data_IF_396250294647
#
_entry.id   IF_396250294647
#
_cell.length_a   1.000
_cell.length_b   1.000
_cell.length_c   1.000
_cell.angle_alpha   90.00
_cell.angle_beta   90.00
_cell.angle_gamma   90.00
#
_symmetry.space_group_name_H-M   'P 1'
#
loop_
_entity.id
_entity.type
_entity.pdbx_description
1 polymer ?
#
# COMPACT_ATOMS: atom_id res chain seq x y z
N UNK A 1 7.28 24.86 -4.53
CA UNK A 1 6.34 24.18 -4.05
C UNK A 1 6.67 23.59 -2.62
N UNK A 2 5.41 23.54 -1.89
CA UNK A 2 5.34 22.51 -0.95
C UNK A 2 5.30 20.94 -1.28
N UNK A 3 6.02 20.74 -0.90
CA UNK A 3 6.14 18.50 -1.21
C UNK A 3 5.61 18.22 0.29
N UNK A 4 4.39 17.47 0.86
CA UNK A 4 4.37 16.77 2.29
C UNK A 4 3.75 15.72 2.04
N UNK A 5 4.53 14.49 2.10
CA UNK A 5 2.97 13.46 2.72
C UNK A 5 2.54 13.22 4.16
N UNK A 6 1.40 13.27 4.16
CA UNK A 6 0.56 13.20 5.33
C UNK A 6 0.14 11.41 5.55
N UNK A 7 0.04 11.04 6.73
CA UNK A 7 -0.35 9.71 6.76
C UNK A 7 -1.25 9.42 7.55
N UNK A 8 -2.50 8.91 7.09
CA UNK A 8 -3.42 9.21 7.99
C UNK A 8 -3.91 7.60 8.61
N UNK A 9 -3.59 7.37 9.98
CA UNK A 9 -3.61 5.98 10.70
C UNK A 9 -4.79 5.99 11.69
N UNK A 10 -5.40 4.94 12.37
CA UNK A 10 -6.09 4.71 13.51
C UNK A 10 -7.51 5.37 12.97
N UNK A 11 -7.93 4.86 11.83
CA UNK A 11 -9.49 5.34 11.02
C UNK A 11 -10.01 4.27 11.30
N UNK A 12 -10.11 2.83 11.54
CA UNK A 12 -10.88 1.99 12.18
C UNK A 12 -11.38 2.32 13.71
N UNK A 13 -12.57 2.48 14.00
CA UNK A 13 -13.04 2.45 15.03
C UNK A 13 -12.84 1.20 16.12
N UNK A 14 -11.98 0.86 17.45
CA UNK A 14 -12.01 0.16 18.53
C UNK A 14 -13.35 -0.43 18.60
N UNK A 15 -14.61 0.48 18.47
CA UNK A 15 -15.64 -0.35 19.14
C UNK A 15 -16.11 -1.47 18.81
N UNK A 16 -15.07 -2.54 18.55
CA UNK A 16 -15.58 -3.97 18.52
C UNK A 16 -15.65 -4.31 17.04
N UNK A 17 -15.10 -3.80 15.83
CA UNK A 17 -14.75 -4.49 14.55
C UNK A 17 -13.41 -5.16 14.94
N UNK A 18 -13.28 -6.27 14.34
CA UNK A 18 -12.69 -7.08 13.76
C UNK A 18 -11.68 -6.68 12.59
N UNK A 19 -11.96 -5.39 12.16
CA UNK A 19 -11.41 -5.08 10.87
C UNK A 19 -9.83 -4.23 11.23
N UNK A 20 -9.39 -5.36 10.10
CA UNK A 20 -7.65 -4.28 10.24
C UNK A 20 -7.46 -3.27 9.90
N UNK A 21 -6.59 -2.23 11.54
CA UNK A 21 -5.77 -1.55 11.16
C UNK A 21 -5.24 -0.95 9.80
N UNK A 22 -5.74 0.29 8.97
CA UNK A 22 -4.55 0.85 8.07
C UNK A 22 -4.69 1.89 8.03
N UNK A 23 -3.14 2.49 7.05
CA UNK A 23 -2.36 3.90 7.12
C UNK A 23 -3.58 4.36 5.21
N UNK A 24 -3.37 5.49 5.65
CA UNK A 24 -3.75 5.58 4.03
C UNK A 24 -2.36 6.97 3.91
N UNK A 25 -1.80 7.43 2.55
CA UNK A 25 -1.19 8.27 2.74
C UNK A 25 -1.65 9.43 1.27
N UNK A 26 -1.86 11.06 1.61
CA UNK A 26 -2.06 11.91 0.72
C UNK A 26 -0.28 12.52 0.75
N UNK A 27 -0.31 12.40 -0.46
CA UNK A 27 0.91 12.80 -1.55
C UNK A 27 0.51 14.39 -1.49
N UNK A 28 1.08 15.16 -1.28
CA UNK A 28 0.66 16.94 -1.70
C UNK A 28 1.88 17.48 -2.35
N UNK A 29 1.88 17.85 -3.74
CA UNK A 29 2.97 18.67 -4.45
C UNK A 29 2.32 19.74 -4.70
N UNK A 30 2.98 20.90 -4.77
CA UNK A 30 2.71 21.84 -5.09
C UNK A 30 1.15 22.54 -5.02
N UNK A 31 0.51 22.08 -3.99
CA UNK A 31 -1.18 21.94 -3.77
C UNK A 31 -2.22 20.92 -4.77
N UNK A 32 -1.49 20.05 -5.43
CA UNK A 32 -2.00 18.78 -5.82
C UNK A 32 -1.92 17.30 -5.11
N UNK A 33 -3.15 16.96 -5.05
CA UNK A 33 -3.02 15.62 -3.83
C UNK A 33 -3.15 14.72 -4.45
N UNK A 34 -2.28 13.48 -4.26
CA UNK A 34 -2.81 12.00 -4.46
C UNK A 34 -2.92 11.06 -3.39
N UNK A 35 -3.67 10.23 -3.50
CA UNK A 35 -4.30 9.63 -2.28
C UNK A 35 -3.67 8.16 -2.51
N UNK A 36 -3.00 7.51 -2.15
CA UNK A 36 -2.72 6.26 -2.36
C UNK A 36 -3.50 5.19 -1.22
N UNK A 37 -3.66 4.71 -1.44
CA UNK A 37 -4.65 3.27 -0.98
C UNK A 37 -6.04 4.05 -0.44
N UNK A 38 -6.94 4.56 -1.07
CA UNK A 38 -7.88 4.93 -0.64
C UNK A 38 -8.89 4.48 0.68
N UNK A 39 -8.41 3.68 1.14
CA UNK A 39 -9.49 2.92 1.82
C UNK A 39 -10.55 2.02 1.55
N UNK A 40 -10.87 1.33 2.60
CA UNK A 40 -12.51 0.25 2.42
C UNK A 40 -13.32 1.74 3.24
N UNK A 41 -14.55 0.50 2.65
CA UNK A 41 -16.06 1.64 2.72
C UNK A 41 -16.00 2.12 4.49
N UNK A 42 -15.37 1.38 5.58
CA UNK A 42 -15.49 1.03 7.28
C UNK A 42 -14.68 2.92 7.27
N UNK A 43 -13.61 3.12 6.79
CA UNK A 43 -12.61 4.29 6.95
C UNK A 43 -12.89 5.34 5.98
N UNK A 44 -13.38 5.29 4.97
CA UNK A 44 -13.62 6.08 4.12
C UNK A 44 -14.36 7.52 5.43
N UNK A 45 -15.60 7.50 5.56
CA UNK A 45 -15.95 8.87 6.30
C UNK A 45 -14.60 9.29 6.97
N UNK A 46 -13.91 8.62 7.99
CA UNK A 46 -13.09 9.04 8.95
C UNK A 46 -11.95 9.59 8.02
N UNK A 47 -11.26 8.73 7.09
CA UNK A 47 -10.31 9.61 5.85
C UNK A 47 -10.60 10.81 5.47
N UNK A 48 -11.68 11.07 5.03
CA UNK A 48 -12.37 12.48 4.40
C UNK A 48 -12.03 13.35 5.20
N UNK A 49 -13.10 13.03 6.54
CA UNK A 49 -12.72 14.44 7.58
C UNK A 49 -11.71 14.69 8.33
N UNK A 50 -10.71 13.77 8.32
CA UNK A 50 -9.47 14.03 8.28
C UNK A 50 -9.06 14.65 7.67
N UNK A 51 -8.65 14.44 6.10
CA UNK A 51 -7.97 14.93 5.09
C UNK A 51 -8.48 16.19 4.83
N UNK A 52 -9.95 17.08 5.09
CA UNK A 52 -9.80 18.11 5.32
C UNK A 52 -9.55 19.27 6.11
N UNK A 53 -9.05 18.76 7.07
CA UNK A 53 -8.20 19.53 8.37
C UNK A 53 -7.11 20.13 7.24
N UNK A 54 -6.28 19.38 6.90
CA UNK A 54 -4.96 20.01 5.77
C UNK A 54 -5.18 20.13 4.31
N UNK A 55 -6.16 19.57 3.65
CA UNK A 55 -6.07 19.79 1.89
C UNK A 55 -7.45 19.77 1.66
N UNK A 56 -7.87 20.62 0.99
CA UNK A 56 -8.47 21.28 -0.03
C UNK A 56 -9.11 20.19 -1.11
N UNK A 57 -10.38 19.26 -0.86
CA UNK A 57 -10.81 17.98 -1.67
C UNK A 57 -10.72 18.52 -2.65
N UNK A 58 -10.90 19.55 -3.52
CA UNK A 58 -10.90 19.60 -4.71
C UNK A 58 -9.55 19.87 -5.99
N UNK A 59 -8.79 19.56 -4.69
CA UNK A 59 -7.22 19.77 -5.58
C UNK A 59 -6.90 18.07 -5.41
N UNK A 60 -7.64 17.16 -4.97
CA UNK A 60 -7.29 15.40 -5.38
C UNK A 60 -7.18 15.11 -6.72
N UNK A 61 -6.27 15.36 -7.44
CA UNK A 61 -6.16 14.82 -8.58
C UNK A 61 -5.88 13.17 -9.08
N UNK A 62 -5.40 12.69 -8.38
CA UNK A 62 -4.83 10.98 -8.28
C UNK A 62 -5.53 10.84 -7.03
N UNK A 63 -5.63 9.11 -7.49
CA UNK A 63 -5.40 7.23 -6.46
C UNK A 63 -5.06 6.86 -6.93
N UNK A 64 -4.17 6.62 -6.37
CA UNK A 64 -3.45 5.08 -6.49
C UNK A 64 -3.58 3.95 -5.81
N UNK A 65 -4.28 2.86 -6.44
CA UNK A 65 -4.55 1.90 -5.81
C UNK A 65 -3.62 0.84 -5.77
N UNK A 66 -2.98 0.31 -4.53
CA UNK A 66 -1.41 -1.02 -4.87
C UNK A 66 -2.00 -2.16 -5.67
N UNK A 67 -3.25 -2.30 -4.82
CA UNK A 67 -4.21 -3.57 -5.41
C UNK A 67 -5.39 -4.17 -5.22
N UNK A 68 -5.93 -5.10 -5.31
CA UNK A 68 -7.60 -5.22 -5.20
C UNK A 68 -8.34 -5.30 -4.04
N UNK A 69 -7.34 -5.75 -3.01
CA UNK A 69 -8.17 -5.72 -1.54
C UNK A 69 -9.32 -4.33 -1.20
N UNK A 70 -10.08 -5.01 -0.71
CA UNK A 70 -11.32 -4.49 0.14
C UNK A 70 -11.10 -3.36 0.74
N UNK A 71 -10.09 -3.33 1.77
CA UNK A 71 -9.68 -2.54 2.45
C UNK A 71 -8.94 -1.11 1.63
N UNK A 72 -8.29 -1.24 0.30
CA UNK A 72 -8.05 -0.25 -0.69
C UNK A 72 -8.77 0.00 -1.38
N UNK A 73 -9.49 -0.78 -2.22
CA UNK A 73 -10.73 -0.17 -3.36
C UNK A 73 -12.00 -0.20 -3.13
N UNK A 74 -12.68 -1.12 -1.91
CA UNK A 74 -14.09 -0.54 -1.58
C UNK A 74 -14.57 0.34 -1.85
N UNK A 75 -13.87 1.71 -1.02
CA UNK A 75 -14.58 3.44 -1.34
C UNK A 75 -14.32 3.68 -2.56
N UNK A 76 -13.37 3.61 -3.52
CA UNK A 76 -13.29 4.18 -5.00
C UNK A 76 -14.22 4.66 -5.87
N UNK A 77 -15.63 4.07 -5.05
CA UNK A 77 -16.91 4.33 -5.98
C UNK A 77 -17.19 6.04 -5.70
N UNK A 78 -17.02 6.08 -3.66
CA UNK A 78 -17.83 7.00 -3.14
C UNK A 78 -16.11 8.11 -3.75
N UNK A 79 -14.88 7.77 -3.83
CA UNK A 79 -14.16 9.18 -4.27
C UNK A 79 -14.63 9.54 -5.74
N UNK A 80 -14.48 8.62 -6.53
CA UNK A 80 -15.13 8.73 -8.18
C UNK A 80 -16.44 9.80 -8.17
N UNK A 81 -17.20 9.65 -7.45
CA UNK A 81 -18.13 10.25 -6.99
C UNK A 81 -17.92 11.90 -6.34
N UNK A 82 -17.25 11.96 -5.35
CA UNK A 82 -17.09 13.49 -4.73
C UNK A 82 -16.15 14.31 -5.35
N UNK A 83 -14.94 13.46 -6.15
CA UNK A 83 -14.09 13.78 -6.88
C UNK A 83 -13.80 14.17 -8.33
N UNK A 84 -13.48 15.11 -9.20
CA UNK A 84 -12.80 14.71 -10.53
C UNK A 84 -11.19 14.03 -10.33
N UNK A 85 -10.50 12.88 -9.82
CA UNK A 85 -9.54 12.68 -9.56
C UNK A 85 -9.29 11.39 -10.71
N UNK A 86 -7.86 11.09 -11.48
CA UNK A 86 -8.15 10.17 -12.15
C UNK A 86 -7.74 8.65 -11.40
N UNK A 87 -8.21 7.47 -11.16
CA UNK A 87 -7.40 6.90 -10.50
C UNK A 87 -6.86 5.89 -11.34
N UNK A 88 -5.55 5.50 -10.82
CA UNK A 88 -4.43 4.32 -11.34
C UNK A 88 -4.51 3.14 -10.34
N UNK A 89 -5.15 2.14 -11.06
CA UNK A 89 -4.92 0.79 -10.79
C UNK A 89 -3.90 -0.38 -11.53
N UNK A 90 -3.78 -1.53 -11.62
CA UNK A 90 -3.26 -2.25 -11.98
C UNK A 90 -4.09 -2.79 -13.68
N UNK A 91 -3.26 -2.59 -14.33
CA UNK A 91 -3.85 -3.01 -15.82
C UNK A 91 -4.70 -4.13 -16.10
N UNK A 92 -4.27 -4.91 -15.01
CA UNK A 92 -4.86 -6.67 -14.84
C UNK A 92 -6.55 -6.16 -13.92
N UNK A 93 -6.76 -5.40 -13.48
CA UNK A 93 -7.47 -5.27 -12.42
C UNK A 93 -8.66 -4.01 -13.37
N UNK A 94 -8.20 -3.49 -14.20
CA UNK A 94 -8.88 -2.54 -14.95
C UNK A 94 -10.41 -3.05 -15.71
N UNK A 95 -10.61 -3.96 -15.33
CA UNK A 95 -11.68 -5.05 -15.73
C UNK A 95 -12.97 -5.39 -15.13
N UNK A 96 -12.13 -5.31 -13.62
CA UNK A 96 -12.80 -5.38 -12.35
C UNK A 96 -12.86 -4.55 -11.52
N UNK A 97 -12.58 -3.80 -11.43
CA UNK A 97 -12.45 -2.23 -10.62
C UNK A 97 -14.13 -1.53 -11.33
N UNK A 98 -14.72 -1.33 -12.50
CA UNK A 98 -15.94 -0.81 -12.78
C UNK A 98 -16.76 -1.43 -12.01
N UNK A 99 -16.95 -2.86 -11.23
CA UNK A 99 -17.81 -3.43 -10.45
C UNK A 99 -18.31 -3.39 -8.94
N UNK A 100 -17.12 -2.33 -8.42
CA UNK A 100 -16.84 -1.55 -7.60
C UNK A 100 -17.47 0.10 -7.62
N UNK A 101 -17.95 0.04 -8.55
CA UNK A 101 -18.26 1.65 -8.96
C UNK A 101 -19.86 1.82 -9.41
N UNK A 102 -20.12 2.82 -9.65
CA UNK A 102 -21.74 2.76 -10.25
C UNK A 102 -21.15 3.18 -12.13
N UNK A 103 -22.68 2.93 -12.84
CA UNK A 103 -22.30 2.71 -14.09
C UNK A 103 -21.45 4.15 -14.38
N UNK A 104 -20.54 4.07 -15.59
CA UNK A 104 -19.98 5.07 -16.50
C UNK A 104 -19.34 6.06 -15.17
N UNK A 105 -18.62 5.84 -14.19
CA UNK A 105 -17.71 6.61 -13.01
C UNK A 105 -16.21 6.53 -13.34
N UNK A 106 -16.06 5.43 -14.09
CA UNK A 106 -14.35 5.17 -14.40
C UNK A 106 -14.05 5.60 -15.53
N UNK A 107 -15.03 5.69 -16.82
CA UNK A 107 -14.75 5.80 -18.03
C UNK A 107 -14.22 7.82 -18.08
N UNK A 108 -13.09 7.26 -18.64
CA UNK A 108 -12.20 8.23 -19.07
C UNK A 108 -11.40 8.80 -17.40
N UNK A 109 -11.77 8.33 -16.33
CA UNK A 109 -11.29 8.78 -15.53
C UNK A 109 -10.08 7.43 -14.82
N UNK A 110 -10.10 6.27 -15.46
CA UNK A 110 -9.45 4.84 -14.69
C UNK A 110 -8.22 4.84 -16.00
N UNK A 111 -7.04 4.51 -15.51
CA UNK A 111 -5.74 4.23 -16.05
C UNK A 111 -5.00 3.06 -15.71
N UNK A 112 -4.68 2.03 -16.40
CA UNK A 112 -4.22 0.74 -16.17
C UNK A 112 -2.47 1.33 -15.79
N UNK A 113 -2.52 0.89 -14.83
CA UNK A 113 -0.86 0.72 -14.99
C UNK A 113 -0.21 -0.95 -15.53
N UNK A 114 1.10 -0.83 -16.27
CA UNK A 114 1.31 -1.91 -17.21
C UNK A 114 2.40 -2.42 -16.42
N UNK A 115 2.56 -4.43 -16.45
CA UNK A 115 3.02 -4.58 -15.61
C UNK A 115 4.45 -4.25 -14.98
N UNK A 116 5.12 -3.71 -16.07
CA UNK A 116 6.61 -3.21 -15.70
C UNK A 116 6.12 -1.69 -15.10
N UNK A 117 5.42 -1.27 -14.94
CA UNK A 117 5.45 0.17 -14.07
C UNK A 117 5.26 1.09 -14.82
N UNK A 118 4.64 2.41 -14.33
CA UNK A 118 4.97 3.57 -14.90
C UNK A 118 5.34 4.85 -14.07
N UNK A 119 5.82 6.21 -15.18
CA UNK A 119 6.18 7.29 -14.60
C UNK A 119 4.74 8.24 -14.45
N UNK A 120 4.67 8.89 -12.93
CA UNK A 120 3.02 9.44 -13.10
C UNK A 120 3.67 10.93 -12.54
N UNK A 121 3.00 11.51 -13.66
CA UNK A 121 3.74 12.94 -13.16
C UNK A 121 2.94 13.90 -12.41
N UNK A 122 3.07 14.51 -11.49
CA UNK A 122 2.52 15.39 -11.02
C UNK A 122 3.22 16.80 -10.55
N UNK A 123 2.29 17.95 -11.06
CA UNK A 123 3.18 19.23 -10.87
C UNK A 123 4.61 19.41 -11.01
N UNK A 124 4.97 19.05 -10.00
CA UNK A 124 6.64 19.57 -9.53
C UNK A 124 7.19 18.46 -9.25
N UNK A 125 6.91 17.18 -9.41
CA UNK A 125 7.43 15.76 -9.03
C UNK A 125 6.90 14.73 -9.86
N UNK A 126 7.30 13.71 -9.54
CA UNK A 126 6.67 12.55 -10.12
C UNK A 126 6.27 11.21 -9.16
N UNK A 127 5.64 10.67 -9.05
CA UNK A 127 5.03 9.39 -8.74
C UNK A 127 5.60 7.84 -9.63
N UNK A 128 6.76 6.98 -8.92
CA UNK A 128 6.69 5.96 -9.79
C UNK A 128 6.35 4.65 -9.37
N UNK A 129 5.26 3.76 -10.14
CA UNK A 129 4.55 2.72 -9.78
C UNK A 129 5.60 1.98 -10.31
N UNK A 130 5.89 1.13 -9.30
CA UNK A 130 6.63 0.07 -9.12
C UNK A 130 6.10 -1.27 -8.86
N UNK A 131 6.40 -2.01 -9.99
CA UNK A 131 5.90 -3.63 -9.90
C UNK A 131 6.11 -4.34 -8.57
N UNK A 132 5.61 -4.90 -7.92
CA UNK A 132 5.55 -5.61 -6.68
C UNK A 132 4.69 -6.85 -7.13
N UNK A 133 4.42 -7.53 -8.01
CA UNK A 133 3.60 -8.72 -8.80
C UNK A 133 3.70 -9.59 -7.75
N UNK A 134 2.79 -10.86 -7.22
CA UNK A 134 2.41 -11.27 -5.90
C UNK A 134 3.34 -10.81 -4.70
N UNK A 135 3.09 -9.69 -4.63
CA UNK A 135 3.30 -9.49 -3.26
C UNK A 135 2.74 -8.71 -2.56
N UNK A 136 1.21 -8.94 -2.03
CA UNK A 136 0.97 -10.00 -1.85
C UNK A 136 -0.16 -10.52 -3.42
N UNK A 137 -0.51 -9.36 -3.83
CA UNK A 137 -1.41 -9.60 -4.97
C UNK A 137 -0.80 -9.96 -6.30
N UNK A 138 -1.53 -10.37 -7.58
CA UNK A 138 -1.46 -10.82 -8.44
C UNK A 138 -0.63 -9.36 -9.78
N UNK A 139 -1.48 -8.27 -9.54
CA UNK A 139 -1.08 -7.36 -9.96
C UNK A 139 -0.88 -5.83 -9.11
N UNK A 140 -0.19 -6.21 -8.06
CA UNK A 140 0.69 -5.73 -7.08
C UNK A 140 1.20 -4.79 -7.24
N UNK A 141 1.39 -3.34 -7.19
CA UNK A 141 2.38 -2.31 -7.49
C UNK A 141 2.71 -1.47 -6.31
N UNK A 142 3.61 -0.71 -5.77
CA UNK A 142 4.07 0.09 -4.74
C UNK A 142 4.23 1.34 -5.57
N UNK A 143 4.23 2.78 -4.62
CA UNK A 143 4.42 3.98 -5.32
C UNK A 143 6.09 4.48 -4.66
N UNK A 144 6.30 4.83 -5.45
CA UNK A 144 7.70 5.57 -5.35
C UNK A 144 7.46 7.57 -5.70
N UNK A 145 7.42 8.02 -4.56
CA UNK A 145 7.69 9.37 -4.24
C UNK A 145 9.31 9.55 -4.33
N UNK A 146 10.27 9.84 -5.62
CA UNK A 146 11.45 10.16 -5.55
C UNK A 146 11.74 11.55 -4.98
N UNK A 147 11.09 12.14 -5.23
CA UNK A 147 11.12 13.73 -4.31
C UNK A 147 11.95 13.93 -2.45
N UNK A 148 11.19 12.88 -1.91
CA UNK A 148 11.23 12.18 -0.53
C UNK A 148 11.75 11.28 -0.02
N UNK A 149 12.14 10.42 -1.76
CA UNK A 149 12.37 9.26 -1.24
C UNK A 149 11.98 8.51 -0.15
N UNK A 150 10.45 8.38 -0.50
CA UNK A 150 9.44 7.14 0.46
C UNK A 150 9.08 6.45 -0.82
N UNK A 151 8.88 4.98 -0.29
CA UNK A 151 8.27 3.56 -0.98
C UNK A 151 7.37 3.48 -0.08
N UNK A 152 6.23 3.79 -0.92
CA UNK A 152 4.97 3.25 -0.13
C UNK A 152 4.39 1.69 -0.66
N UNK A 153 4.90 0.97 0.37
CA UNK A 153 5.16 -0.55 0.16
C UNK A 153 3.57 -1.43 -0.08
N UNK A 154 2.23 -0.53 -0.02
CA UNK A 154 1.43 -1.42 0.66
C UNK A 154 1.67 -2.39 1.49
N UNK A 155 1.25 -3.71 1.17
CA UNK A 155 1.50 -4.86 2.26
C UNK A 155 2.80 -5.49 2.78
N UNK A 156 3.85 -4.93 2.07
CA UNK A 156 5.29 -5.36 2.12
C UNK A 156 5.62 -4.61 3.07
N UNK A 157 5.78 -5.05 4.56
CA UNK A 157 6.24 -4.56 5.38
C UNK A 157 5.03 -4.42 6.77
N UNK A 158 3.75 -4.90 6.13
CA UNK A 158 2.93 -4.79 7.31
C UNK A 158 3.10 -5.31 8.68
N UNK A 159 2.59 -5.00 9.43
CA UNK A 159 2.81 -5.67 10.85
C UNK A 159 1.08 -5.14 11.54
N UNK A 160 0.81 -6.19 12.53
CA UNK A 160 -0.09 -6.35 13.26
C UNK A 160 -0.19 -5.93 14.59
N UNK A 161 0.08 -4.27 15.17
CA UNK A 161 0.23 -3.73 15.97
C UNK A 161 -0.53 -3.02 16.55
N UNK A 162 -0.40 -2.99 18.22
CA UNK A 162 -1.83 -1.83 18.92
C UNK A 162 -1.79 -0.52 18.12
N UNK A 163 -2.73 0.06 18.07
CA UNK A 163 -2.57 1.71 17.30
C UNK A 163 -1.65 2.43 18.12
N UNK A 164 -1.59 2.28 19.72
CA UNK A 164 -0.21 3.29 20.02
C UNK A 164 0.96 3.49 19.14
N UNK A 165 1.19 2.46 18.40
CA UNK A 165 2.65 2.01 18.31
C UNK A 165 2.63 2.19 16.89
N UNK A 166 1.85 2.53 16.11
CA UNK A 166 1.60 2.66 14.68
C UNK A 166 2.44 4.20 14.33
N UNK A 167 2.69 5.04 14.29
CA UNK A 167 3.33 6.59 14.19
C UNK A 167 4.69 6.40 14.44
N UNK A 168 5.17 5.54 15.38
CA UNK A 168 6.76 5.52 15.83
C UNK A 168 7.38 4.78 14.53
N UNK A 169 8.49 5.32 13.81
CA UNK A 169 9.01 4.48 12.90
C UNK A 169 10.00 3.10 13.39
N UNK A 170 10.37 2.43 12.64
CA UNK A 170 11.36 1.27 12.99
C UNK A 170 12.43 2.01 12.51
N UNK A 171 13.49 2.01 13.33
CA UNK A 171 15.19 2.77 12.69
C UNK A 171 15.95 2.04 12.99
N UNK A 172 16.26 1.26 13.36
CA UNK A 172 16.98 -0.23 13.75
C UNK A 172 17.09 -1.31 13.59
N UNK A 173 17.93 -2.18 13.66
CA UNK A 173 17.72 -3.68 13.31
C UNK A 173 17.05 -4.43 14.72
N UNK A 174 17.30 -3.78 15.56
CA UNK A 174 16.61 -4.33 17.02
C UNK A 174 15.29 -3.81 17.22
N UNK A 175 14.83 -2.96 17.09
CA UNK A 175 13.16 -2.89 16.80
C UNK A 175 12.79 -3.23 15.74
N UNK A 176 13.54 -3.87 14.45
CA UNK A 176 12.62 -4.07 13.29
C UNK A 176 12.53 -5.86 14.00
N UNK A 177 13.54 -6.11 14.67
CA UNK A 177 13.50 -7.84 15.59
C UNK A 177 12.57 -8.14 15.93
N UNK A 178 12.56 -7.22 17.00
CA UNK A 178 11.08 -7.19 17.94
C UNK A 178 9.79 -6.73 17.29
N UNK A 179 9.28 -6.41 16.23
CA UNK A 179 8.73 -5.90 15.40
C UNK A 179 8.40 -7.51 14.67
N UNK A 180 9.33 -8.53 14.42
CA UNK A 180 8.99 -9.66 13.75
C UNK A 180 7.40 -10.31 14.57
N UNK A 181 7.21 -11.14 15.33
CA UNK A 181 6.21 -11.42 15.97
C UNK A 181 4.97 -10.97 15.69
N UNK A 182 4.74 -9.47 14.92
CA UNK A 182 3.94 -9.08 14.52
C UNK A 182 3.43 -9.34 13.15
N UNK A 183 4.20 -9.06 12.01
CA UNK A 183 4.44 -9.41 10.50
C UNK A 183 5.10 -10.98 10.34
N UNK A 184 5.48 -11.70 10.80
CA UNK A 184 6.22 -12.82 9.85
C UNK A 184 4.81 -14.19 9.39
N UNK A 185 3.45 -13.66 10.63
CA UNK A 185 2.53 -14.34 10.24
C UNK A 185 2.07 -14.09 9.16
N UNK A 186 2.02 -13.11 8.86
CA UNK A 186 1.16 -12.55 7.65
C UNK A 186 2.56 -12.90 5.97
N UNK A 187 3.47 -12.07 6.60
CA UNK A 187 4.24 -12.57 5.18
C UNK A 187 4.36 -13.64 4.94
N UNK A 188 4.21 -14.93 5.73
CA UNK A 188 4.53 -16.06 5.36
C UNK A 188 3.17 -16.93 4.69
N UNK A 189 2.31 -16.02 4.81
CA UNK A 189 0.99 -16.86 4.40
C UNK A 189 0.72 -16.28 3.29
N UNK A 190 0.92 -14.72 2.89
CA UNK A 190 0.21 -14.09 1.84
C UNK A 190 1.08 -14.03 0.84
N UNK A 191 2.70 -13.49 1.24
CA UNK A 191 3.25 -13.41 -0.16
C UNK A 191 4.30 -14.87 -0.62
N UNK A 192 4.05 -14.46 -2.35
CA UNK A 192 3.82 -16.20 -2.85
C UNK A 192 4.40 -17.37 -2.97
N UNK A 193 5.48 -16.26 -2.85
CA UNK A 193 7.25 -17.14 -2.75
C UNK A 193 8.41 -16.36 -2.43
N UNK A 194 9.56 -16.76 -2.11
CA UNK A 194 10.64 -16.86 -1.63
C UNK A 194 11.27 -16.11 -3.11
N UNK A 195 11.21 -16.55 -4.20
CA UNK A 195 11.89 -16.55 -5.73
C UNK A 195 10.82 -14.59 -5.69
N UNK A 196 10.20 -14.02 -6.13
CA UNK A 196 9.35 -13.03 -5.82
C UNK A 196 9.94 -12.05 -4.94
N UNK A 197 10.05 -12.64 -3.45
CA UNK A 197 10.83 -11.30 -2.28
C UNK A 197 12.22 -11.08 -2.84
N UNK A 198 13.03 -11.84 -3.61
CA UNK A 198 14.04 -11.60 -3.87
C UNK A 198 14.15 -10.82 -5.17
N UNK A 199 13.17 -11.26 -6.21
CA UNK A 199 13.74 -10.31 -7.48
C UNK A 199 12.82 -9.06 -6.93
N UNK A 200 12.46 -8.20 -5.76
CA UNK A 200 11.51 -7.19 -5.32
C UNK A 200 12.94 -6.64 -4.35
N UNK A 201 13.32 -7.49 -3.37
CA UNK A 201 14.36 -7.22 -2.71
C UNK A 201 15.66 -6.40 -3.55
N UNK A 202 16.21 -7.50 -4.46
CA UNK A 202 17.32 -6.89 -5.71
C UNK A 202 16.68 -5.55 -6.26
N UNK A 203 15.86 -5.24 -6.66
CA UNK A 203 15.09 -3.86 -7.08
C UNK A 203 15.21 -3.18 -6.29
N UNK A 204 14.83 -3.22 -4.87
CA UNK A 204 14.44 -1.66 -4.21
C UNK A 204 16.16 -1.92 -3.30
N UNK A 205 16.96 -2.55 -3.47
CA UNK A 205 18.14 -2.34 -2.65
C UNK A 205 19.15 -1.30 -4.06
N UNK A 206 18.75 -1.41 -5.44
CA UNK A 206 19.09 -0.37 -6.32
C UNK A 206 18.21 0.99 -6.15
N UNK A 207 17.47 0.89 -5.64
CA UNK A 207 16.71 2.17 -5.66
C UNK A 207 17.08 3.50 -3.82
N UNK A 208 17.01 4.93 -4.47
CA UNK A 208 16.91 5.44 -3.08
C UNK A 208 15.93 5.60 -1.95
N UNK A 209 15.90 4.65 -0.98
CA UNK A 209 14.93 4.44 -0.14
C UNK A 209 14.90 5.39 1.25
N UNK A 210 14.48 6.11 1.89
CA UNK A 210 14.98 7.06 3.18
C UNK A 210 13.83 6.39 4.37
N UNK A 211 12.60 6.19 3.64
CA UNK A 211 11.33 5.86 4.70
C UNK A 211 10.58 4.58 3.74
N UNK A 212 10.15 3.14 4.21
CA UNK A 212 9.27 2.06 3.53
C UNK A 212 8.00 2.92 4.58
N UNK A 213 6.88 2.68 3.44
CA UNK A 213 5.75 2.88 4.46
C UNK A 213 4.92 2.12 3.84
N UNK A 214 4.22 1.08 4.87
CA UNK A 214 3.77 -0.01 4.36
C UNK A 214 2.42 0.07 5.13
N UNK A 215 0.84 -0.59 4.22
CA UNK A 215 -0.18 0.19 4.50
C UNK A 215 -0.82 -0.49 5.80
N UNK A 216 -0.04 -1.27 6.51
CA UNK A 216 -0.90 -1.43 7.77
C UNK A 216 0.86 -1.43 8.95
N UNK A 217 0.11 -1.28 10.28
CA UNK A 217 1.35 -1.04 11.37
C UNK A 217 2.04 -0.10 10.94
N UNK A 218 3.67 -0.57 11.56
CA UNK A 218 4.70 0.16 11.49
C UNK A 218 5.45 0.66 10.31
N UNK A 219 6.01 1.68 10.20
CA UNK A 219 6.95 1.99 8.99
C UNK A 219 8.61 1.93 9.19
N UNK A 220 9.40 2.03 7.92
CA UNK A 220 10.87 2.16 8.26
C UNK A 220 11.30 3.08 7.92
N UNK A 221 12.41 3.60 8.31
CA UNK A 221 13.14 4.76 8.39
C UNK A 221 14.49 4.57 8.33
N UNK A 222 15.54 5.15 7.36
CA UNK A 222 16.61 4.64 7.52
C UNK A 222 17.07 3.50 7.11
N UNK A 223 18.65 3.77 6.70
CA UNK A 223 19.17 2.15 6.16
C UNK A 223 19.51 1.13 6.83
N UNK A 224 19.56 1.05 8.24
CA UNK A 224 19.78 0.28 9.28
C UNK A 224 18.52 -0.84 8.94
N UNK A 225 16.91 -0.12 9.39
CA UNK A 225 15.84 -0.56 9.11
C UNK A 225 15.47 -1.45 8.12
N UNK A 226 15.53 -0.41 7.37
CA UNK A 226 14.99 -1.08 5.62
C UNK A 226 15.93 -2.43 5.35
N UNK A 227 17.59 -2.38 5.56
CA UNK A 227 17.96 -3.17 5.48
C UNK A 227 17.86 -5.00 6.06
N UNK A 228 17.47 -3.96 7.31
CA UNK A 228 17.36 -5.43 8.45
C UNK A 228 15.81 -6.19 8.05
N UNK A 229 15.00 -5.08 6.90
CA UNK A 229 13.70 -5.65 6.78
C UNK A 229 14.22 -6.43 5.46
N UNK A 230 14.88 -5.92 4.38
CA UNK A 230 15.14 -6.26 2.88
C UNK A 230 15.93 -7.71 3.34
N UNK A 231 16.74 -7.84 4.56
CA UNK A 231 17.46 -9.00 4.85
C UNK A 231 16.85 -10.08 5.04
N UNK A 232 15.83 -9.87 6.28
CA UNK A 232 15.13 -10.93 6.20
C UNK A 232 14.08 -11.51 5.50
N UNK A 233 12.91 -10.43 4.62
CA UNK A 233 12.05 -10.90 3.63
C UNK A 233 13.45 -12.07 2.10
N UNK A 234 14.22 -11.46 2.20
CA UNK A 234 15.23 -11.95 0.83
C UNK A 234 15.08 -13.53 1.08
N UNK A 235 15.36 -13.56 2.49
CA UNK A 235 15.67 -15.18 3.27
C UNK A 235 14.48 -15.79 3.66
N UNK A 236 12.98 -15.26 3.63
CA UNK A 236 11.37 -15.89 3.98
C UNK A 236 11.62 -16.69 3.25
N UNK A 237 10.93 -18.00 3.61
CA UNK A 237 10.08 -19.30 3.24
C UNK A 237 8.67 -18.72 3.28
N UNK A 238 7.85 -18.54 2.45
CA UNK A 238 6.89 -18.12 2.66
C UNK A 238 5.80 -18.66 0.92
N UNK A 239 4.23 -18.57 1.44
CA UNK A 239 3.60 -19.34 0.10
C UNK A 239 3.82 -20.15 -0.21
N UNK A 240 4.08 -20.81 -1.34
CA UNK A 240 3.90 -22.03 -2.35
C UNK A 240 5.33 -22.64 -1.54
N UNK A 241 6.41 -21.43 -1.09
CA UNK A 241 7.68 -22.37 -0.11
C UNK A 241 7.45 -23.62 0.84
N UNK A 242 5.92 -23.23 1.43
CA UNK A 242 5.46 -23.93 2.48
C UNK A 242 4.27 -24.76 2.32
N UNK A 243 3.49 -25.08 1.17
CA UNK A 243 2.75 -25.89 0.70
C UNK A 243 3.38 -27.24 0.20
N UNK A 244 2.69 -28.58 0.12
CA UNK A 244 2.65 -29.41 -0.45
C UNK A 244 1.79 -30.39 -0.92
N UNK A 245 1.51 -31.53 -1.60
CA UNK A 245 0.61 -32.06 -1.96
C UNK A 245 -0.34 -32.43 -0.56
N UNK A 246 0.20 -32.59 0.72
CA UNK A 246 -0.88 -32.62 2.01
C UNK A 246 -1.44 -31.57 2.07
N UNK A 247 -1.35 -30.31 1.50
CA UNK A 247 -2.33 -29.19 1.85
C UNK A 247 -3.47 -29.34 0.79
N UNK A 248 -3.30 -30.34 0.02
CA UNK A 248 -4.55 -30.14 -0.35
C UNK A 248 -5.05 -31.58 -0.91
N UNK A 249 -5.57 -32.18 0.71
CA UNK A 249 -6.29 -33.49 0.63
C UNK A 249 -7.96 -32.80 0.76
N UNK A 250 -8.61 -33.89 -0.02
CA UNK A 250 -9.99 -34.06 -0.12
C UNK A 250 -10.38 -33.76 1.33
N UNK A 251 -11.32 -33.26 2.21
CA UNK A 251 -11.93 -33.65 3.11
C UNK A 251 -12.44 -35.04 3.38
N UNK A 252 -11.98 -35.68 4.21
CA UNK A 252 -13.33 -36.82 4.62
C UNK A 252 -14.28 -36.25 5.80
N UNK A 253 -15.71 -36.22 5.96
CA UNK A 253 -16.21 -36.58 7.24
C UNK A 253 -15.95 -37.04 8.02
#
# INVERSE_FOLDING_TARGET
GKHVCLMFNDLVDDTGSDAVQANQFLLVSDGEGALIDPAGNMTYNALIMAMQRFFPFKNLKYIFASHQDPDIVASLNKWLVATDCTLYVSALWERFVPHFCTANRTVGRMVGIPDHGMVIPMRDTRVVAVPAHFLHAEGNFQFYDSKAKILFSGDMGASLVHHDKIVDPITTKAEFTANLKYMEGFHRRYMVSNKVCKYWVNMVRGMDVDMLVPQHGRWYKGPEAIGAFLDWIENLHCGIDLFSQDNYKFPVG
#
